data_IF_944409172316
#
_entry.id   IF_944409172316
#
_cell.length_a   1.000
_cell.length_b   1.000
_cell.length_c   1.000
_cell.angle_alpha   90.00
_cell.angle_beta   90.00
_cell.angle_gamma   90.00
#
_symmetry.space_group_name_H-M   'P 1'
#
loop_
_entity.id
_entity.type
_entity.pdbx_description
1 polymer ?
#
# COMPACT_ATOMS: atom_id res chain seq x y z
N UNK A 1 -33.73 29.80 11.62
CA UNK A 1 -33.79 28.03 11.14
C UNK A 1 -32.71 28.36 10.25
N UNK A 2 -32.92 29.32 8.75
CA UNK A 2 -32.06 29.43 7.87
C UNK A 2 -30.63 29.04 8.01
N UNK A 3 -29.90 29.91 9.46
CA UNK A 3 -28.77 30.23 9.34
C UNK A 3 -28.26 28.42 10.21
N UNK A 4 -29.15 27.66 10.64
CA UNK A 4 -28.68 26.37 11.34
C UNK A 4 -28.50 25.14 10.22
N UNK A 5 -29.89 25.41 8.98
CA UNK A 5 -29.33 24.46 7.71
C UNK A 5 -28.04 24.80 6.60
N UNK A 6 -27.73 26.55 6.97
CA UNK A 6 -26.27 26.42 6.22
C UNK A 6 -25.01 25.81 7.15
N UNK A 7 -25.01 26.36 8.63
CA UNK A 7 -24.25 25.33 9.07
C UNK A 7 -24.10 23.84 9.07
N UNK A 8 -25.02 23.50 9.36
CA UNK A 8 -25.81 21.74 8.93
C UNK A 8 -24.47 21.60 7.71
N UNK A 9 -25.09 22.04 6.56
CA UNK A 9 -24.80 21.92 5.05
C UNK A 9 -22.94 21.85 5.24
N UNK A 10 -22.81 23.43 5.72
CA UNK A 10 -21.23 23.26 5.28
C UNK A 10 -20.18 22.25 6.55
N UNK A 11 -20.69 21.46 8.04
CA UNK A 11 -20.52 21.41 8.29
C UNK A 11 -20.34 19.17 8.05
N UNK A 12 -21.07 19.48 7.11
CA UNK A 12 -21.46 18.07 6.55
C UNK A 12 -20.50 17.45 5.27
N UNK A 13 -20.22 18.87 4.59
CA UNK A 13 -19.59 19.18 3.33
C UNK A 13 -18.25 19.04 3.85
N UNK A 14 -17.41 19.75 4.85
CA UNK A 14 -16.15 19.87 5.33
C UNK A 14 -16.07 18.02 6.35
N UNK A 15 -16.77 17.35 6.33
CA UNK A 15 -16.27 16.57 6.96
C UNK A 15 -16.37 15.07 5.94
N UNK A 16 -17.23 15.40 4.75
CA UNK A 16 -16.61 14.58 3.46
C UNK A 16 -15.41 15.09 2.87
N UNK A 17 -15.10 16.14 2.58
CA UNK A 17 -13.76 16.56 2.12
C UNK A 17 -12.84 16.23 3.03
N UNK A 18 -12.87 16.10 4.07
CA UNK A 18 -11.51 15.66 4.94
C UNK A 18 -11.51 14.46 5.14
N UNK A 19 -12.41 13.18 4.64
CA UNK A 19 -12.31 11.64 4.34
C UNK A 19 -11.82 11.58 3.35
N UNK A 20 -12.51 12.40 2.48
CA UNK A 20 -11.68 12.39 0.91
C UNK A 20 -10.45 12.58 0.88
N UNK A 21 -10.08 13.64 1.52
CA UNK A 21 -8.43 13.82 1.18
C UNK A 21 -7.84 13.22 2.00
N UNK A 22 -8.34 12.24 3.05
CA UNK A 22 -7.54 11.60 3.97
C UNK A 22 -7.20 9.97 3.19
N UNK A 23 -8.39 9.74 2.64
CA UNK A 23 -8.32 8.56 1.62
C UNK A 23 -7.47 8.54 0.54
N UNK A 24 -7.37 9.95 -0.05
CA UNK A 24 -6.81 10.07 -1.45
C UNK A 24 -5.32 10.26 -0.88
N UNK A 25 -5.10 10.58 0.26
CA UNK A 25 -3.93 11.03 0.74
C UNK A 25 -2.98 9.47 1.00
N UNK A 26 -3.99 8.60 1.57
CA UNK A 26 -3.34 6.88 1.86
C UNK A 26 -3.28 6.43 0.91
N UNK A 27 -4.10 6.01 -0.05
CA UNK A 27 -3.82 5.52 -1.40
C UNK A 27 -3.09 6.33 -2.63
N UNK A 28 -2.63 7.58 -2.44
CA UNK A 28 -1.25 8.01 -3.11
C UNK A 28 -0.37 7.76 -2.54
N UNK A 29 -0.08 7.40 -0.99
CA UNK A 29 1.27 6.68 -0.17
C UNK A 29 1.26 5.17 0.28
N UNK A 30 0.34 4.63 -0.35
CA UNK A 30 0.13 2.85 -0.48
C UNK A 30 1.12 3.08 -2.15
N UNK A 31 0.22 3.64 -2.98
CA UNK A 31 0.55 3.54 -4.53
C UNK A 31 2.03 3.85 -4.87
N UNK A 32 2.96 5.06 -4.19
CA UNK A 32 4.38 5.18 -4.16
C UNK A 32 4.80 4.24 -3.69
N UNK A 33 4.55 3.71 -2.22
CA UNK A 33 4.78 2.67 -1.66
C UNK A 33 5.52 1.21 -2.64
N UNK A 34 3.96 1.09 -2.98
CA UNK A 34 4.52 0.00 -3.78
C UNK A 34 5.17 -0.14 -5.25
N UNK A 35 4.91 1.59 -5.88
CA UNK A 35 5.74 1.70 -7.34
C UNK A 35 7.23 1.70 -6.82
N UNK A 36 8.05 1.93 -5.48
CA UNK A 36 8.88 1.95 -5.22
C UNK A 36 9.71 0.49 -4.33
N UNK A 37 8.58 -0.15 -3.85
CA UNK A 37 9.16 -1.54 -4.08
C UNK A 37 9.52 -2.65 -5.25
N UNK A 38 8.33 -2.49 -6.57
CA UNK A 38 9.03 -2.72 -7.61
C UNK A 38 10.19 -2.50 -7.75
N UNK A 39 10.43 -1.31 -7.84
CA UNK A 39 11.60 -0.44 -8.44
C UNK A 39 12.71 -0.94 -7.99
N UNK A 40 12.65 -1.17 -6.22
CA UNK A 40 13.97 -1.68 -5.39
C UNK A 40 14.61 -2.80 -5.33
N UNK A 41 12.88 -3.86 -5.61
CA UNK A 41 13.36 -5.39 -6.39
C UNK A 41 14.33 -5.81 -7.71
N UNK A 42 13.87 -4.99 -8.64
CA UNK A 42 14.01 -4.79 -10.09
C UNK A 42 15.62 -4.53 -9.75
N UNK A 43 16.07 -3.91 -9.20
CA UNK A 43 17.37 -3.11 -8.96
C UNK A 43 18.41 -4.00 -8.05
N UNK A 44 17.47 -4.92 -7.02
CA UNK A 44 18.23 -5.87 -6.59
C UNK A 44 18.50 -6.81 -7.37
N UNK A 45 17.80 -7.61 -8.29
CA UNK A 45 17.50 -8.85 -8.44
C UNK A 45 18.93 -8.29 -9.99
N UNK A 46 18.57 -7.03 -10.54
CA UNK A 46 19.88 -7.01 -11.82
C UNK A 46 21.36 -7.12 -10.97
N UNK A 47 21.47 -6.38 -9.83
CA UNK A 47 23.04 -5.88 -9.24
C UNK A 47 23.41 -7.11 -8.49
N UNK A 48 22.21 -7.87 -8.03
CA UNK A 48 23.02 -9.00 -6.69
C UNK A 48 22.38 -10.29 -7.24
N UNK A 49 21.59 -10.65 -7.66
CA UNK A 49 20.76 -11.73 -8.22
C UNK A 49 19.96 -12.71 -7.28
N UNK A 50 18.55 -13.05 -7.10
CA UNK A 50 17.87 -13.52 -6.04
C UNK A 50 18.21 -14.77 -5.35
N UNK A 51 19.75 -15.39 -5.89
CA UNK A 51 20.18 -16.22 -5.82
C UNK A 51 21.04 -16.01 -4.37
N UNK A 52 21.37 -14.76 -4.11
CA UNK A 52 22.13 -14.38 -3.19
C UNK A 52 21.53 -13.92 -1.91
N UNK A 53 19.87 -13.84 -1.73
CA UNK A 53 18.97 -13.38 -1.18
C UNK A 53 18.24 -14.39 -0.52
N UNK A 54 17.90 -14.57 1.17
CA UNK A 54 17.15 -15.50 1.79
C UNK A 54 16.38 -15.38 1.08
N UNK A 55 15.67 -16.91 0.99
CA UNK A 55 14.84 -17.16 0.16
C UNK A 55 13.36 -16.90 0.47
N UNK A 56 12.91 -16.78 1.92
CA UNK A 56 11.79 -16.04 1.72
C UNK A 56 11.73 -14.55 1.44
N UNK A 57 13.00 -13.62 1.16
CA UNK A 57 12.72 -12.41 0.91
C UNK A 57 12.68 -12.53 -0.73
N UNK A 58 12.90 -13.63 -1.19
CA UNK A 58 12.95 -13.93 -2.71
C UNK A 58 11.23 -14.24 -3.12
N UNK A 59 10.52 -14.71 -1.88
CA UNK A 59 9.44 -15.59 -1.98
C UNK A 59 8.35 -14.14 -2.51
N UNK A 60 8.81 -13.37 -1.22
CA UNK A 60 7.98 -11.82 -1.11
C UNK A 60 8.33 -11.11 -2.21
N UNK A 61 9.60 -10.94 -2.63
CA UNK A 61 9.65 -9.88 -3.50
C UNK A 61 9.06 -10.14 -4.73
N UNK A 62 9.19 -12.04 -5.39
CA UNK A 62 8.05 -12.68 -7.02
C UNK A 62 6.72 -12.23 -6.18
N UNK A 63 6.16 -12.27 -5.13
CA UNK A 63 4.75 -11.99 -4.45
C UNK A 63 4.58 -10.50 -4.72
N UNK A 64 5.53 -9.75 -4.97
CA UNK A 64 5.73 -8.18 -5.47
C UNK A 64 5.19 -7.99 -6.21
N UNK A 65 6.49 -8.95 -7.45
CA UNK A 65 6.43 -8.79 -8.62
C UNK A 65 5.15 -8.98 -9.52
N UNK A 66 4.76 -10.34 -9.40
CA UNK A 66 3.87 -10.67 -9.38
C UNK A 66 2.63 -10.28 -9.03
N UNK A 67 1.57 -9.54 -8.35
CA UNK A 67 1.15 -8.38 -7.90
C UNK A 67 1.50 -7.06 -7.55
N UNK A 68 1.76 -6.50 -8.34
CA UNK A 68 2.54 -5.32 -8.11
C UNK A 68 0.93 -4.04 -7.27
N UNK A 69 -0.08 -4.47 -7.44
CA UNK A 69 -0.90 -3.63 -6.51
C UNK A 69 -2.08 -4.22 -5.67
N UNK A 70 -1.29 -5.52 -5.23
CA UNK A 70 -2.06 -5.63 -4.39
C UNK A 70 -1.18 -5.23 -2.61
N UNK A 71 -2.00 -4.98 -1.76
CA UNK A 71 -1.80 -4.44 -0.95
C UNK A 71 -0.78 -5.20 0.10
N UNK A 72 0.11 -4.90 1.28
CA UNK A 72 1.15 -5.67 2.03
C UNK A 72 0.23 -6.55 2.92
N UNK A 73 -1.03 -6.64 3.11
CA UNK A 73 -1.92 -7.73 3.67
C UNK A 73 -2.24 -8.71 2.76
N UNK A 74 -2.54 -8.30 1.38
CA UNK A 74 -2.80 -9.51 0.39
C UNK A 74 -1.86 -10.51 0.17
N UNK A 75 -0.76 -9.50 0.13
CA UNK A 75 0.68 -10.28 -0.32
C UNK A 75 1.52 -11.10 1.23
N UNK A 76 0.99 -10.61 1.85
CA UNK A 76 1.60 -11.61 3.27
C UNK A 76 0.58 -12.60 3.52
N UNK A 77 -0.82 -12.85 3.35
CA UNK A 77 -1.52 -14.00 3.02
C UNK A 77 -1.33 -14.59 1.81
N UNK A 78 -0.89 -14.71 0.71
CA UNK A 78 -0.55 -15.05 -0.13
C UNK A 78 1.29 -16.15 0.08
N UNK A 79 2.04 -15.96 1.08
CA UNK A 79 3.27 -16.30 0.91
C UNK A 79 2.75 -17.70 2.06
N UNK A 80 3.44 -18.54 2.12
CA UNK A 80 3.80 -19.53 2.74
C UNK A 80 5.13 -20.09 3.78
N UNK A 81 5.04 -19.97 5.02
CA UNK A 81 3.75 -19.53 5.89
C UNK A 81 3.29 -18.11 5.82
N UNK A 82 1.59 -17.65 5.81
CA UNK A 82 1.20 -16.75 5.56
C UNK A 82 2.17 -15.82 6.97
N UNK A 83 1.94 -14.07 6.21
CA UNK A 83 2.46 -13.25 7.14
C UNK A 83 1.90 -12.36 7.41
N UNK A 84 1.40 -11.86 8.39
CA UNK A 84 0.96 -10.12 8.91
C UNK A 84 1.43 -9.05 7.89
N UNK A 85 0.54 -7.83 7.60
CA UNK A 85 0.96 -7.20 7.30
C UNK A 85 2.46 -6.16 7.51
N UNK A 86 2.37 -6.53 9.14
CA UNK A 86 4.12 -5.95 9.51
C UNK A 86 5.24 -7.40 9.00
N UNK A 87 5.40 -8.39 9.40
CA UNK A 87 5.96 -8.81 8.56
C UNK A 87 6.44 -9.14 6.92
N UNK A 88 5.83 -8.63 6.06
CA UNK A 88 6.41 -8.15 5.04
C UNK A 88 6.77 -7.01 4.65
N UNK A 89 6.42 -5.89 5.51
CA UNK A 89 6.69 -4.38 5.13
C UNK A 89 8.14 -4.37 5.49
#
# INVERSE_FOLDING_TARGET
MELENVRILKEMRNSVNRKVNCETANINKTVSAAVKQVEDITYLRDMIGFENMPDNLVEAAYARLDHPDATLKELGESLTPPVGKSGIN
#
